data_IF_640981180912
#
_entry.id   IF_640981180912
#
_cell.length_a   1.000
_cell.length_b   1.000
_cell.length_c   1.000
_cell.angle_alpha   90.00
_cell.angle_beta   90.00
_cell.angle_gamma   90.00
#
_symmetry.space_group_name_H-M   'P 1'
#
loop_
_entity.id
_entity.type
_entity.pdbx_description
1 polymer ?
#
# COMPACT_ATOMS: atom_id res chain seq x y z
N UNK A 1 -26.01 4.83 2.44
CA UNK A 1 -25.13 5.78 3.56
C UNK A 1 -23.55 4.93 3.10
N UNK A 2 -23.48 3.86 3.25
CA UNK A 2 -22.44 2.96 3.07
C UNK A 2 -21.85 3.23 1.49
N UNK A 3 -22.54 3.03 0.35
CA UNK A 3 -22.29 3.36 -0.85
C UNK A 3 -21.41 5.29 -1.42
N UNK A 4 -21.64 6.37 -0.29
CA UNK A 4 -21.35 7.04 -0.53
C UNK A 4 -19.74 7.11 -0.27
N UNK A 5 -19.55 6.50 1.29
CA UNK A 5 -18.86 6.94 2.02
C UNK A 5 -17.56 5.70 1.33
N UNK A 6 -18.07 4.78 0.45
CA UNK A 6 -17.28 3.42 -0.39
C UNK A 6 -16.34 4.96 -1.66
N UNK A 7 -17.27 5.41 -1.91
CA UNK A 7 -17.00 6.47 -3.05
C UNK A 7 -16.07 7.26 -2.91
N UNK A 8 -16.23 7.99 -1.67
CA UNK A 8 -15.58 9.43 -0.94
C UNK A 8 -14.37 8.64 -0.56
N UNK A 9 -14.35 7.43 -0.01
CA UNK A 9 -13.15 6.59 0.51
C UNK A 9 -12.30 6.44 -0.48
N UNK A 10 -13.11 5.78 -1.69
CA UNK A 10 -12.25 5.50 -3.04
C UNK A 10 -11.67 6.83 -3.84
N UNK A 11 -12.09 7.68 -3.38
CA UNK A 11 -11.63 9.15 -4.12
C UNK A 11 -10.33 9.94 -3.91
N UNK A 12 -10.64 9.68 -2.27
CA UNK A 12 -9.89 10.44 -1.32
C UNK A 12 -8.11 9.02 -1.79
N UNK A 13 -8.32 7.52 -1.66
CA UNK A 13 -7.05 6.69 -1.75
C UNK A 13 -6.72 6.82 -2.79
N UNK A 14 -7.27 7.32 -3.96
CA UNK A 14 -6.87 7.20 -5.08
C UNK A 14 -6.34 8.93 -5.34
N UNK A 15 -6.52 9.83 -4.65
CA UNK A 15 -5.85 10.67 -4.80
C UNK A 15 -4.24 10.37 -4.38
N UNK A 16 -4.53 10.09 -2.74
CA UNK A 16 -3.50 9.68 -1.98
C UNK A 16 -2.63 8.58 -2.96
N UNK A 17 -2.89 7.64 -3.43
CA UNK A 17 -1.71 6.89 -4.56
C UNK A 17 -1.34 7.68 -5.53
N UNK A 18 -1.99 8.62 -6.07
CA UNK A 18 -1.26 9.50 -6.90
C UNK A 18 0.02 10.29 -6.64
N UNK A 19 -0.58 10.90 -5.30
CA UNK A 19 0.64 11.84 -4.66
C UNK A 19 1.89 11.27 -4.00
N UNK A 20 1.49 9.71 -3.70
CA UNK A 20 2.77 8.91 -2.76
C UNK A 20 3.63 8.25 -4.10
N UNK A 21 2.36 8.23 -5.40
CA UNK A 21 3.24 7.63 -6.76
C UNK A 21 4.35 8.95 -7.23
N UNK A 22 4.21 9.99 -7.30
CA UNK A 22 4.39 11.45 -7.84
C UNK A 22 5.85 11.66 -6.21
N UNK A 23 5.88 11.27 -5.17
CA UNK A 23 6.96 11.11 -4.49
C UNK A 23 8.16 10.25 -4.49
N UNK A 24 7.25 8.82 -4.91
CA UNK A 24 7.83 7.81 -5.10
C UNK A 24 8.83 7.52 -6.39
N UNK A 25 8.73 8.45 -7.47
CA UNK A 25 9.76 8.81 -8.40
C UNK A 25 9.89 10.18 -8.34
N UNK A 26 9.49 11.05 -7.48
CA UNK A 26 11.07 12.53 -7.36
C UNK A 26 11.55 12.31 -5.95
N UNK A 27 11.39 11.17 -5.18
CA UNK A 27 11.88 11.59 -4.04
C UNK A 27 13.79 11.56 -4.30
N UNK A 28 14.11 12.06 -3.52
CA UNK A 28 15.86 12.36 -3.61
C UNK A 28 16.58 11.27 -2.96
N UNK A 29 16.13 10.87 -1.93
CA UNK A 29 16.75 9.51 -0.80
C UNK A 29 16.64 8.28 -1.41
N UNK A 30 16.86 7.36 -1.68
CA UNK A 30 16.36 6.01 -1.52
C UNK A 30 15.42 5.62 -0.56
N UNK A 31 15.75 6.00 0.88
CA UNK A 31 14.77 5.69 1.99
C UNK A 31 13.20 6.53 1.64
N UNK A 32 13.41 7.70 1.60
CA UNK A 32 12.01 8.16 0.93
C UNK A 32 11.29 7.66 -0.06
N UNK A 33 12.41 6.87 -1.23
CA UNK A 33 11.17 6.23 -2.19
C UNK A 33 11.18 4.65 -1.82
N UNK A 34 11.64 4.27 -0.90
CA UNK A 34 10.67 2.91 0.08
C UNK A 34 9.89 3.10 0.77
N UNK A 35 9.69 4.23 1.60
CA UNK A 35 8.70 4.96 2.36
C UNK A 35 7.32 5.23 1.53
N UNK A 36 8.06 5.93 0.71
CA UNK A 36 6.85 5.92 -0.78
C UNK A 36 6.22 4.85 -1.09
N UNK A 37 6.90 3.21 -1.27
CA UNK A 37 6.49 2.45 -1.93
C UNK A 37 5.86 1.76 -0.92
N UNK A 38 6.13 1.89 0.42
CA UNK A 38 5.25 1.30 1.53
C UNK A 38 4.20 1.71 1.73
N UNK A 39 3.97 3.04 1.37
CA UNK A 39 2.85 3.80 1.89
C UNK A 39 1.58 3.59 0.48
N UNK A 40 2.15 3.17 -0.72
CA UNK A 40 1.30 3.10 -1.93
C UNK A 40 1.01 1.19 -1.95
N UNK A 41 1.75 0.35 -0.96
CA UNK A 41 1.17 -1.08 -0.74
C UNK A 41 -0.10 -1.07 0.43
N UNK A 42 0.02 -0.30 1.16
CA UNK A 42 -0.93 0.31 2.11
C UNK A 42 -2.48 0.72 1.69
N UNK A 43 -1.81 2.11 0.48
CA UNK A 43 -3.23 2.71 -0.07
C UNK A 43 -3.86 1.42 -1.18
N UNK A 44 -3.19 0.67 -1.56
CA UNK A 44 -3.49 -0.39 -2.67
C UNK A 44 -4.60 -1.13 -1.88
N UNK A 45 -4.28 -2.19 -0.46
CA UNK A 45 -4.50 -2.63 0.20
C UNK A 45 -6.12 -2.01 0.69
N UNK A 46 -6.00 -0.79 1.46
CA UNK A 46 -7.13 0.36 1.19
C UNK A 46 -8.29 0.39 0.24
N UNK A 47 -7.80 0.44 -1.22
CA UNK A 47 -8.90 0.03 -2.38
C UNK A 47 -9.12 -1.55 -1.96
N UNK A 48 -8.62 -2.22 -2.26
CA UNK A 48 -9.50 -4.16 -1.81
C UNK A 48 -10.30 -4.38 -0.90
N UNK A 49 -9.83 -3.11 0.47
CA UNK A 49 -10.77 -3.70 1.47
C UNK A 49 -12.08 -2.72 0.69
N UNK A 50 -12.01 -1.31 0.39
CA UNK A 50 -13.54 -0.56 -0.07
C UNK A 50 -13.81 -1.05 -1.27
N UNK A 51 -13.76 -1.91 -2.35
CA UNK A 51 -13.53 -3.13 -2.82
C UNK A 51 -14.86 -3.71 -2.63
N UNK A 52 -14.37 -4.82 -1.83
CA UNK A 52 -14.80 -6.00 -0.88
C UNK A 52 -15.85 -4.95 -0.02
N UNK A 53 -16.49 -4.01 0.27
CA UNK A 53 -17.11 -3.38 0.95
C UNK A 53 -18.24 -3.15 0.04
N UNK A 54 -17.94 -2.60 -1.53
CA UNK A 54 -18.99 -2.47 -2.36
C UNK A 54 -19.61 -3.72 -3.07
N UNK A 55 -19.12 -4.66 -3.25
CA UNK A 55 -19.33 -5.92 -3.50
C UNK A 55 -19.61 -7.13 -2.54
N UNK A 56 -19.82 -6.35 -0.98
CA UNK A 56 -20.32 -7.17 0.12
C UNK A 56 -19.90 -8.32 -0.28
N UNK A 57 -18.53 -8.80 -0.25
CA UNK A 57 -17.85 -10.23 0.01
C UNK A 57 -16.74 -10.10 0.91
N UNK A 58 -16.56 -11.19 1.84
CA UNK A 58 -15.79 -11.12 2.58
C UNK A 58 -13.91 -11.56 1.85
N UNK A 59 -14.37 -12.10 0.97
CA UNK A 59 -13.05 -12.41 0.07
C UNK A 59 -12.10 -11.50 -0.15
N UNK A 60 -12.64 -10.49 -0.30
CA UNK A 60 -11.40 -9.44 -0.27
C UNK A 60 -10.54 -8.67 0.18
N UNK A 61 -11.50 -8.43 1.76
CA UNK A 61 -11.25 -8.89 3.28
C UNK A 61 -9.72 -10.14 3.66
N UNK A 62 -9.67 -11.08 2.74
CA UNK A 62 -8.57 -12.23 3.31
C UNK A 62 -7.47 -12.20 2.18
N UNK A 63 -7.74 -11.49 1.13
CA UNK A 63 -6.91 -10.88 0.10
C UNK A 63 -6.14 -9.69 0.63
N UNK A 64 -6.63 -8.72 0.95
CA UNK A 64 -6.13 -7.87 1.57
C UNK A 64 -5.05 -7.99 2.62
N UNK A 65 -5.85 -8.87 3.59
CA UNK A 65 -4.64 -9.31 4.72
C UNK A 65 -3.69 -9.93 4.47
N UNK A 66 -3.53 -10.92 3.23
CA UNK A 66 -2.74 -11.66 2.41
C UNK A 66 -1.40 -10.42 2.02
N UNK A 67 -2.01 -9.07 1.18
CA UNK A 67 -1.13 -8.31 0.67
C UNK A 67 -0.37 -7.33 1.97
N UNK A 68 -1.63 -7.19 3.31
CA UNK A 68 -0.54 -6.79 4.07
C UNK A 68 0.33 -7.25 5.12
N UNK A 69 0.48 -8.72 5.00
CA UNK A 69 1.85 -9.52 5.18
C UNK A 69 2.58 -9.54 4.27
N UNK A 70 2.58 -9.83 2.65
CA UNK A 70 3.62 -9.55 1.44
C UNK A 70 3.98 -8.31 2.00
N UNK A 71 3.35 -7.25 2.26
CA UNK A 71 3.92 -6.01 1.92
C UNK A 71 4.99 -5.48 2.77
N UNK A 72 4.64 -5.83 4.11
CA UNK A 72 5.27 -5.67 5.42
C UNK A 72 6.54 -6.70 5.43
N UNK A 73 6.61 -7.77 4.70
CA UNK A 73 7.77 -8.36 4.76
C UNK A 73 8.60 -7.99 3.21
N UNK A 74 8.28 -7.30 2.45
CA UNK A 74 9.23 -7.16 1.05
C UNK A 74 9.43 -5.57 2.12
N UNK A 75 9.08 -4.44 3.12
CA UNK A 75 9.82 -3.33 3.03
C UNK A 75 11.12 -3.67 4.03
N UNK A 76 10.79 -4.94 5.33
CA UNK A 76 11.55 -5.08 6.16
C UNK A 76 12.85 -5.48 5.35
N UNK A 77 12.43 -6.42 3.97
CA UNK A 77 13.94 -7.04 3.13
C UNK A 77 14.54 -5.77 2.67
N UNK A 78 13.66 -5.10 2.23
CA UNK A 78 14.27 -3.69 1.51
C UNK A 78 15.05 -2.86 2.54
N UNK A 79 15.00 -3.06 3.68
CA UNK A 79 15.47 -1.83 5.04
C UNK A 79 16.60 -3.01 4.85
N UNK A 80 16.60 -4.01 5.45
CA UNK A 80 17.68 -4.95 5.45
C UNK A 80 18.63 -4.87 4.89
N UNK A 81 18.29 -5.19 3.61
CA UNK A 81 19.28 -4.66 2.26
C UNK A 81 20.24 -3.62 2.21
N UNK A 82 19.17 -2.48 2.49
CA UNK A 82 20.05 -1.46 2.64
C UNK A 82 20.75 -0.95 3.27
N UNK A 83 20.72 -1.81 5.05
CA UNK A 83 21.95 -1.45 6.06
C UNK A 83 22.79 -2.46 5.74
N UNK A 84 22.79 -3.31 5.51
CA UNK A 84 23.71 -4.35 5.11
C UNK A 84 24.59 -4.90 4.19
N UNK A 85 23.93 -4.57 3.00
CA UNK A 85 24.38 -5.03 1.48
C UNK A 85 23.48 -6.38 1.32
N UNK A 86 23.45 -7.30 2.16
CA UNK A 86 22.89 -8.54 1.96
C UNK A 86 22.07 -9.35 2.59
N UNK A 87 20.90 -9.53 2.24
CA UNK A 87 19.23 -9.79 2.85
C UNK A 87 19.14 -11.20 3.46
N UNK A 88 20.53 -12.04 2.90
CA UNK A 88 20.87 -13.25 3.58
C UNK A 88 21.84 -13.88 3.71
N UNK A 89 22.09 -14.27 5.04
CA UNK A 89 22.99 -14.41 6.36
C UNK A 89 23.39 -16.08 5.33
#
# INVERSE_FOLDING_TARGET
MIDIACIVATAAIAVASLLTFYRLVRGPDVLDRILALDTLVINTIGLIVVIGLWFRTTMYFEAALLFAMVGFVTTVALCKYLLRGNVIE
#
